data_IF_901474787498
#
_entry.id   IF_901474787498
#
_cell.length_a   1.000
_cell.length_b   1.000
_cell.length_c   1.000
_cell.angle_alpha   90.00
_cell.angle_beta   90.00
_cell.angle_gamma   90.00
#
_symmetry.space_group_name_H-M   'P 1'
#
loop_
_entity.id
_entity.type
_entity.pdbx_description
1 polymer ?
#
# COMPACT_ATOMS: atom_id res chain seq x y z
N UNK A 1 13.03 4.09 -4.20
CA UNK A 1 13.97 2.78 -3.21
C UNK A 1 12.85 2.29 -2.30
N UNK A 2 12.08 2.40 -1.02
CA UNK A 2 11.62 2.06 -0.37
C UNK A 2 10.43 0.81 -0.59
N UNK A 3 9.42 1.40 -1.97
CA UNK A 3 8.79 0.62 -2.21
C UNK A 3 9.32 -0.63 -2.83
N UNK A 4 10.21 0.07 -3.96
CA UNK A 4 10.41 -0.92 -4.93
C UNK A 4 11.67 -2.12 -3.99
N UNK A 5 12.08 -1.86 -2.72
CA UNK A 5 12.90 -2.78 -1.90
C UNK A 5 12.02 -3.83 -1.84
N UNK A 6 10.56 -3.21 -1.14
CA UNK A 6 9.54 -3.98 -0.84
C UNK A 6 9.11 -5.50 -1.94
N UNK A 7 9.21 -5.02 -3.03
CA UNK A 7 8.55 -5.14 -4.17
C UNK A 7 9.46 -6.67 -4.58
N UNK A 8 10.37 -6.21 -4.23
CA UNK A 8 11.48 -7.07 -4.84
C UNK A 8 11.75 -8.28 -3.51
N UNK A 9 11.05 -8.30 -2.81
CA UNK A 9 11.36 -9.03 -1.45
C UNK A 9 12.30 -8.99 -0.41
N UNK A 10 12.73 -7.55 0.09
CA UNK A 10 13.96 -7.19 0.79
C UNK A 10 15.17 -6.23 -0.11
N UNK A 11 15.17 -6.54 -0.93
CA UNK A 11 16.55 -6.01 -1.54
C UNK A 11 15.98 -4.84 -2.66
N UNK A 12 17.28 -3.86 -2.98
CA UNK A 12 17.71 -2.92 -3.71
C UNK A 12 18.79 -2.45 -4.16
N UNK A 13 18.75 -2.99 -5.68
CA UNK A 13 20.17 -2.86 -6.61
C UNK A 13 21.14 -3.86 -5.98
N UNK A 14 21.02 -5.33 -5.64
CA UNK A 14 21.78 -5.89 -5.14
C UNK A 14 22.21 -6.35 -3.70
N UNK A 15 21.46 -5.38 -3.07
CA UNK A 15 21.59 -4.93 -1.76
C UNK A 15 20.52 -5.52 -0.64
N UNK A 16 20.91 -6.60 0.32
CA UNK A 16 20.18 -6.62 1.19
C UNK A 16 19.85 -5.57 2.59
N UNK A 17 18.44 -5.36 2.30
CA UNK A 17 18.02 -4.59 2.94
C UNK A 17 17.26 -5.68 4.50
N UNK A 18 15.92 -6.09 4.05
CA UNK A 18 15.47 -6.94 4.63
C UNK A 18 15.47 -8.06 3.77
N UNK A 19 15.03 -9.55 4.95
CA UNK A 19 15.71 -10.95 4.82
C UNK A 19 14.02 -11.26 3.94
N UNK A 20 14.28 -11.74 2.38
CA UNK A 20 12.43 -12.31 1.93
C UNK A 20 11.42 -12.64 2.83
N UNK A 21 11.56 -13.39 4.03
CA UNK A 21 11.24 -13.62 5.58
C UNK A 21 10.43 -13.09 6.30
N UNK A 22 11.41 -12.00 6.05
CA UNK A 22 10.88 -10.28 7.08
C UNK A 22 9.60 -9.54 6.19
N UNK A 23 9.77 -9.79 5.05
CA UNK A 23 9.05 -8.95 4.30
C UNK A 23 7.54 -9.76 4.16
N UNK A 24 7.76 -11.14 4.38
CA UNK A 24 7.06 -11.84 4.10
C UNK A 24 5.85 -11.74 5.55
N UNK A 25 6.44 -11.65 6.32
CA UNK A 25 5.93 -11.74 7.77
C UNK A 25 5.44 -10.09 7.97
N UNK A 26 5.80 -9.12 7.56
CA UNK A 26 5.22 -8.04 7.93
C UNK A 26 4.38 -7.70 6.84
N UNK A 27 4.00 -8.73 5.45
CA UNK A 27 2.84 -8.59 4.77
C UNK A 27 2.01 -9.62 4.74
N UNK A 28 2.05 -9.88 5.64
CA UNK A 28 0.72 -11.28 6.38
C UNK A 28 -0.27 -10.56 7.55
N UNK A 29 -1.26 -10.93 7.53
CA UNK A 29 -2.19 -10.79 8.61
C UNK A 29 -2.06 -11.00 9.61
N UNK A 30 -1.29 -10.28 10.66
CA UNK A 30 -0.75 -10.89 12.35
C UNK A 30 -1.28 -9.95 13.28
N UNK A 31 -2.12 -10.77 14.61
CA UNK A 31 -1.77 -12.07 14.56
C UNK A 31 -3.68 -12.61 13.78
N UNK A 32 -3.51 -13.86 13.69
CA UNK A 32 -4.37 -14.62 12.61
C UNK A 32 -5.78 -14.12 13.49
N UNK A 33 -5.69 -14.11 14.56
CA UNK A 33 -7.16 -13.65 15.83
C UNK A 33 -7.45 -11.86 15.72
N UNK A 34 -8.18 -11.67 15.30
CA UNK A 34 -8.83 -10.69 15.38
C UNK A 34 -9.39 -9.38 14.16
N UNK A 35 -9.76 -9.90 13.33
CA UNK A 35 -10.37 -9.22 11.73
C UNK A 35 -9.81 -7.83 11.57
N UNK A 36 -8.25 -7.78 11.77
CA UNK A 36 -7.88 -6.70 11.95
C UNK A 36 -7.34 -6.24 10.55
N UNK A 37 -7.37 -7.26 9.47
CA UNK A 37 -7.29 -6.66 8.22
C UNK A 37 -5.30 -6.26 8.13
N UNK A 38 -4.58 -6.48 8.78
CA UNK A 38 -3.38 -5.61 9.26
C UNK A 38 -2.51 -6.72 9.67
N UNK A 39 -0.94 -6.30 8.76
CA UNK A 39 0.40 -7.49 9.34
C UNK A 39 1.02 -6.28 10.21
N UNK A 40 2.19 -6.71 10.12
CA UNK A 40 3.11 -5.70 10.89
C UNK A 40 3.42 -4.24 10.36
N UNK A 41 2.95 -3.06 10.51
CA UNK A 41 3.25 -2.30 10.31
C UNK A 41 2.20 -1.79 8.69
N UNK A 42 1.67 -2.70 8.64
CA UNK A 42 0.93 -2.45 7.15
C UNK A 42 -0.28 -2.91 7.27
N UNK A 43 -1.58 -2.50 6.58
CA UNK A 43 -2.63 -2.28 6.21
C UNK A 43 -2.88 -3.33 4.91
N UNK A 44 -3.81 -4.23 4.94
CA UNK A 44 -4.04 -5.28 3.87
C UNK A 44 -5.62 -4.94 3.69
N UNK A 45 -6.43 -5.22 4.06
CA UNK A 45 -7.73 -5.91 4.54
C UNK A 45 -8.82 -4.64 5.22
N UNK A 46 -8.17 -3.96 6.41
CA UNK A 46 -9.35 -3.28 7.30
C UNK A 46 -10.20 -2.44 6.83
N UNK A 47 -11.03 -1.94 7.25
CA UNK A 47 -11.84 -0.95 7.15
C UNK A 47 -11.26 0.25 6.28
N UNK A 48 -10.13 0.82 6.48
CA UNK A 48 -9.29 1.46 6.05
C UNK A 48 -9.19 1.53 4.80
N UNK A 49 -8.81 0.46 4.27
CA UNK A 49 -7.67 -0.45 2.84
C UNK A 49 -8.37 0.42 1.89
N UNK A 50 -9.28 0.60 1.74
CA UNK A 50 -10.31 1.33 0.17
C UNK A 50 -9.43 1.89 -0.47
N UNK A 51 -8.03 2.45 0.52
CA UNK A 51 -7.22 3.55 -0.14
C UNK A 51 -6.52 2.33 -1.63
N UNK A 52 -6.73 1.00 -1.38
CA UNK A 52 -5.83 0.20 -2.63
C UNK A 52 -6.77 0.57 -3.79
N UNK A 53 -8.39 1.03 -3.27
CA UNK A 53 -8.97 0.81 -4.81
C UNK A 53 -9.59 -0.58 -4.65
N UNK A 54 -10.35 -0.87 -6.25
CA UNK A 54 -11.07 -2.00 -6.34
C UNK A 54 -10.15 -2.89 -7.07
N UNK A 55 -9.30 -2.47 -7.82
CA UNK A 55 -8.51 -3.28 -8.99
C UNK A 55 -6.78 -4.14 -8.37
N UNK A 56 -6.60 -3.74 -7.08
CA UNK A 56 -5.37 -4.26 -6.69
C UNK A 56 -6.04 -5.51 -6.32
N UNK A 57 -5.30 -6.71 -5.89
CA UNK A 57 -5.65 -7.73 -5.26
C UNK A 57 -5.65 -7.77 -4.26
N UNK A 58 -5.91 -8.92 -3.05
CA UNK A 58 -5.69 -9.19 -2.11
C UNK A 58 -4.62 -9.47 -1.47
N UNK A 59 -3.99 -9.29 -2.32
CA UNK A 59 -1.90 -9.41 -1.68
C UNK A 59 -1.24 -8.46 -1.43
N UNK A 60 -2.12 -6.99 -2.00
CA UNK A 60 -1.38 -6.21 -1.77
C UNK A 60 -1.89 -5.45 -0.23
N UNK A 61 -0.74 -4.35 -0.20
CA UNK A 61 -0.60 -3.96 1.34
C UNK A 61 -0.12 -2.40 1.40
N UNK A 62 -0.34 -1.62 2.01
CA UNK A 62 0.02 -0.18 2.47
C UNK A 62 -0.70 0.08 3.48
N UNK A 63 -0.25 1.76 3.60
CA UNK A 63 -0.69 3.05 4.51
C UNK A 63 -1.33 4.05 4.07
N UNK A 64 -1.87 4.89 4.57
CA UNK A 64 -2.46 5.59 4.83
C UNK A 64 -1.28 6.75 5.54
N UNK A 65 -1.88 8.12 5.23
CA UNK A 65 -0.95 9.67 6.27
C UNK A 65 -2.42 10.03 6.17
N UNK A 66 -2.42 11.00 7.62
CA UNK A 66 -3.46 11.90 7.95
C UNK A 66 -3.33 13.00 7.36
N UNK A 67 -2.24 13.72 6.68
CA UNK A 67 -2.37 14.79 5.96
C UNK A 67 -2.94 14.26 4.68
N UNK A 68 -3.09 13.60 3.81
CA UNK A 68 -3.71 12.92 2.87
C UNK A 68 -2.56 12.01 2.03
N UNK A 69 -1.62 11.88 2.42
CA UNK A 69 -0.46 10.58 1.84
C UNK A 69 -1.04 9.70 1.70
N UNK A 70 -0.58 8.53 0.92
CA UNK A 70 -1.08 7.45 0.66
C UNK A 70 0.39 6.62 0.29
N UNK A 71 0.37 5.12 0.41
CA UNK A 71 1.47 4.30 -0.47
C UNK A 71 0.42 2.79 -0.13
N UNK A 72 0.60 2.70 -1.47
CA UNK A 72 -0.25 0.91 -1.58
C UNK A 72 1.15 0.33 -2.53
N UNK A 73 1.25 -0.89 -2.18
CA UNK A 73 2.31 -1.52 -3.25
C UNK A 73 1.53 -3.26 -3.20
N UNK A 74 1.24 -3.54 -4.34
CA UNK A 74 1.06 -4.80 -5.16
C UNK A 74 2.27 -5.70 -6.12
N UNK A 75 2.28 -6.24 -4.95
CA UNK A 75 3.80 -7.70 -5.62
C UNK A 75 2.75 -8.32 -6.68
N UNK A 76 1.72 -8.47 -6.91
CA UNK A 76 1.26 -9.33 -7.94
C UNK A 76 1.69 -8.42 -9.64
N UNK A 77 1.29 -6.99 -9.84
CA UNK A 77 1.63 -6.59 -10.45
C UNK A 77 2.49 -6.04 -10.61
N UNK A 78 3.69 -6.08 -9.86
CA UNK A 78 5.06 -5.30 -9.35
C UNK A 78 4.79 -4.21 -9.54
N UNK A 79 3.90 -3.39 -8.82
CA UNK A 79 3.24 -1.76 -8.62
C UNK A 79 3.62 -1.28 -7.61
N UNK A 80 4.03 0.05 -7.28
CA UNK A 80 3.35 0.63 -6.33
C UNK A 80 2.86 2.14 -6.61
N UNK A 81 2.00 2.43 -5.48
CA UNK A 81 1.53 3.80 -6.01
C UNK A 81 1.84 4.65 -4.60
N UNK A 82 2.63 5.99 -4.75
CA UNK A 82 2.90 6.76 -3.68
C UNK A 82 2.08 7.95 -4.20
N UNK A 83 0.72 8.70 -3.31
CA UNK A 83 0.53 9.87 -3.42
C UNK A 83 0.66 10.64 -2.47
N UNK A 84 1.21 11.94 -2.30
CA UNK A 84 2.17 12.75 -1.38
C UNK A 84 0.73 14.05 -1.55
N UNK A 85 -0.23 14.44 -1.17
CA UNK A 85 -1.30 15.14 -0.73
C UNK A 85 -1.31 16.27 0.59
N UNK A 86 -2.09 17.08 0.54
CA UNK A 86 -2.12 17.77 1.89
C UNK A 86 -3.70 18.17 1.78
N UNK A 87 -4.65 17.33 2.46
CA UNK A 87 -5.94 17.83 2.65
C UNK A 87 -6.35 18.58 3.82
N UNK A 88 -5.31 18.63 4.47
CA UNK A 88 -5.43 19.32 5.76
C UNK A 88 -5.31 20.77 5.46
N UNK A 89 -4.44 21.34 4.43
CA UNK A 89 -3.86 22.57 3.83
C UNK A 89 -5.67 23.27 2.96
N UNK A 90 -6.01 24.48 3.16
CA UNK A 90 -5.29 25.19 4.49
C UNK A 90 -6.16 25.01 5.45
N UNK A 91 -7.26 24.26 5.48
CA UNK A 91 -8.02 24.76 7.32
C UNK A 91 -8.74 23.34 8.02
N UNK A 92 -8.08 22.03 7.26
CA UNK A 92 -8.37 20.85 7.31
C UNK A 92 -9.65 20.67 7.25
N UNK A 93 -10.15 21.01 6.25
CA UNK A 93 -11.61 20.36 5.43
C UNK A 93 -11.66 19.93 4.69
N UNK A 94 -10.62 19.62 3.73
CA UNK A 94 -10.36 18.76 2.57
C UNK A 94 -10.35 17.37 3.22
N UNK A 95 -11.40 16.61 1.81
CA UNK A 95 -11.70 15.19 1.73
C UNK A 95 -10.71 14.36 0.93
N UNK A 96 -10.19 12.94 0.94
CA UNK A 96 -9.14 12.83 0.22
C UNK A 96 -9.38 11.10 -0.07
N UNK A 97 -10.54 10.63 0.63
CA UNK A 97 -10.61 9.30 0.92
C UNK A 97 -10.96 8.64 -0.43
N UNK A 98 -12.03 9.17 -1.23
CA UNK A 98 -12.36 8.60 -3.00
C UNK A 98 -11.56 9.21 -3.37
N UNK A 99 -10.39 10.05 -3.62
CA UNK A 99 -9.34 10.28 -4.33
C UNK A 99 -8.43 9.56 -4.35
N UNK A 100 -7.34 9.10 -3.05
CA UNK A 100 -6.90 7.91 -3.39
C UNK A 100 -7.22 6.32 -4.03
N UNK A 101 -8.55 6.40 -3.97
CA UNK A 101 -8.69 4.97 -4.81
C UNK A 101 -8.92 5.50 -5.96
N UNK A 102 -9.43 6.46 -6.10
CA UNK A 102 -9.34 6.94 -7.95
C UNK A 102 -8.35 6.59 -8.40
N UNK A 103 -7.14 7.28 -7.70
CA UNK A 103 -5.67 7.35 -8.01
C UNK A 103 -5.29 6.02 -8.39
N UNK A 104 -5.22 4.84 -7.19
CA UNK A 104 -4.76 3.83 -7.29
C UNK A 104 -5.76 3.00 -8.60
N UNK A 105 -7.23 2.78 -8.71
CA UNK A 105 -7.48 2.63 -9.62
C UNK A 105 -6.94 2.89 -11.58
N UNK A 106 -7.21 4.33 -11.38
CA UNK A 106 -6.50 4.34 -12.39
C UNK A 106 -4.62 3.84 -12.56
N UNK A 107 -3.89 4.14 -11.76
CA UNK A 107 -3.00 3.07 -11.94
C UNK A 107 -2.79 1.57 -12.02
N UNK A 108 -3.48 0.74 -11.63
CA UNK A 108 -4.34 -0.71 -11.54
C UNK A 108 -4.64 -0.57 -13.11
N UNK A 109 -5.07 0.16 -13.61
CA UNK A 109 -6.32 -0.20 -14.65
C UNK A 109 -4.96 0.67 -15.96
N UNK A 110 -4.14 0.99 -15.84
CA UNK A 110 -3.27 1.44 -16.74
C UNK A 110 -2.20 0.31 -17.37
N UNK A 111 -1.80 -0.92 -15.88
CA UNK A 111 -0.98 -1.63 -16.17
C UNK A 111 -1.92 -3.17 -17.24
N UNK A 112 -0.90 -3.16 -17.73
CA UNK A 112 -1.39 -4.51 -18.31
C UNK A 112 -0.70 -5.53 -17.76
N UNK A 113 -1.08 -6.38 -17.03
CA UNK A 113 -1.17 -7.92 -16.71
C UNK A 113 -0.69 -8.88 -18.12
N UNK A 114 0.58 -9.42 -17.67
CA UNK A 114 1.05 -10.20 -18.70
C UNK A 114 0.85 -11.44 -18.79
#
# INVERSE_FOLDING_TARGET
>A
VFAQMLLNKGEWRGVRVLSPLTVERMTEIYPKVGGSGRGLGWDLDSDYATVRGDLFGPTSYGHSGYTGTSVWIDPETQTSVVFLTNRVHPDDKGDIIALRSKVANVVAASIRVK
#
